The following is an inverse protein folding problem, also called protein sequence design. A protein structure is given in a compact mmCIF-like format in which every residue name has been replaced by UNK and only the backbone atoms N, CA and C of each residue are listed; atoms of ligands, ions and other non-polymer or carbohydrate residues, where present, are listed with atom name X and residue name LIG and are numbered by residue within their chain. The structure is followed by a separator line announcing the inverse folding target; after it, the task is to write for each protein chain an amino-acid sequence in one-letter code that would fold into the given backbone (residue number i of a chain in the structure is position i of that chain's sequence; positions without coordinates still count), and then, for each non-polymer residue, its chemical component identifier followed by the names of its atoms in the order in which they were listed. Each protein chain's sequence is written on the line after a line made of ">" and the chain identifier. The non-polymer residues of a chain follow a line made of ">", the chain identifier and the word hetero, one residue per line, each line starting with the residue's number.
data_IF_036708849889
#
_entry.id   IF_036708849889
#
_cell.length_a   1.000
_cell.length_b   1.000
_cell.length_c   1.000
_cell.angle_alpha   90.00
_cell.angle_beta   90.00
_cell.angle_gamma   90.00
#
_symmetry.space_group_name_H-M   'P 1'
#
loop_
_entity.id
_entity.type
_entity.pdbx_description
1 polymer ?
#
# COMPACT_ATOMS: atom_id res chain seq x y z
N UNK A 1 -5.79 -6.85 21.33
CA UNK A 1 -5.84 -5.92 20.65
C UNK A 1 -7.37 -6.32 19.57
N UNK A 2 -8.35 -5.60 19.14
CA UNK A 2 -9.36 -5.47 18.69
C UNK A 2 -9.11 -5.53 17.36
N UNK A 3 -9.56 -6.80 16.31
CA UNK A 3 -8.85 -7.11 14.99
C UNK A 3 -9.18 -6.00 13.93
N UNK A 4 -10.17 -5.00 14.21
CA UNK A 4 -10.76 -4.09 13.69
C UNK A 4 -9.14 -2.82 13.86
N UNK A 5 -8.58 -2.63 14.67
CA UNK A 5 -7.49 -1.58 15.42
C UNK A 5 -6.34 -1.96 14.16
N UNK A 6 -5.94 -3.23 14.23
CA UNK A 6 -5.09 -3.81 13.14
C UNK A 6 -5.03 -3.54 12.23
N UNK A 7 -6.22 -3.80 11.18
CA UNK A 7 -6.64 -3.36 9.99
C UNK A 7 -6.45 -1.76 9.79
N UNK A 8 -6.66 -0.84 10.77
CA UNK A 8 -6.16 0.71 10.81
C UNK A 8 -4.76 0.86 10.61
N UNK A 9 -4.36 0.78 11.62
CA UNK A 9 -2.79 0.87 11.39
C UNK A 9 -2.19 0.08 10.10
N UNK A 10 -2.53 -1.36 9.67
CA UNK A 10 -1.48 -1.61 8.59
C UNK A 10 -2.34 -1.10 7.14
N UNK A 11 -3.31 -0.49 7.33
CA UNK A 11 -3.24 0.50 6.19
C UNK A 11 -3.05 1.93 6.13
N UNK A 12 -2.54 2.20 7.64
CA UNK A 12 -2.15 3.32 7.57
C UNK A 12 -0.48 3.40 7.37
N UNK A 13 0.09 2.24 7.87
CA UNK A 13 1.37 1.67 7.25
C UNK A 13 1.52 1.53 5.27
N UNK A 14 0.77 0.56 5.29
CA UNK A 14 0.65 0.91 3.23
C UNK A 14 0.29 2.12 3.03
N UNK A 15 -0.20 3.14 3.20
CA UNK A 15 -0.35 4.54 2.80
C UNK A 15 0.93 5.50 3.13
N UNK A 16 1.64 4.73 4.41
CA UNK A 16 3.15 5.35 4.28
C UNK A 16 4.14 4.87 3.45
N UNK A 17 4.39 4.16 2.98
CA UNK A 17 4.88 2.97 2.22
C UNK A 17 4.60 3.36 0.50
N UNK A 18 3.22 3.63 0.09
CA UNK A 18 2.85 4.10 -1.01
C UNK A 18 3.73 5.62 -1.39
N UNK A 19 3.24 6.50 -0.42
CA UNK A 19 3.91 7.89 -0.40
C UNK A 19 5.61 7.70 -0.16
N UNK A 20 6.30 6.75 0.61
CA UNK A 20 7.79 7.14 0.61
C UNK A 20 8.36 5.93 -0.94
N UNK A 21 7.51 5.25 -1.23
CA UNK A 21 7.47 4.99 -3.13
C UNK A 21 7.82 6.16 -3.92
N UNK A 22 6.47 7.12 -4.05
CA UNK A 22 6.46 8.07 -4.87
C UNK A 22 7.91 8.94 -4.62
N UNK A 23 8.19 9.02 -2.93
CA UNK A 23 9.10 9.92 -3.23
C UNK A 23 10.76 9.35 -3.40
N UNK A 24 10.79 8.29 -3.46
CA UNK A 24 11.88 7.16 -3.94
C UNK A 24 11.73 7.34 -5.45
N UNK A 25 10.79 7.32 -6.27
CA UNK A 25 10.45 7.46 -7.49
C UNK A 25 10.60 8.79 -7.91
N UNK A 26 10.31 10.16 -7.18
CA UNK A 26 10.78 11.28 -7.80
C UNK A 26 12.36 11.46 -7.33
N UNK A 27 12.98 10.35 -6.36
CA UNK A 27 14.63 10.43 -6.40
C UNK A 27 15.30 10.11 -7.72
N UNK A 28 14.52 9.09 -8.01
CA UNK A 28 14.77 8.29 -9.33
C UNK A 28 15.40 8.86 -10.89
N UNK A 29 14.03 10.08 -10.53
CA UNK A 29 14.36 11.03 -11.60
C UNK A 29 15.86 12.21 -11.71
N UNK A 30 15.89 12.31 -10.31
CA UNK A 30 17.03 12.74 -10.06
C UNK A 30 18.92 12.39 -10.62
N UNK A 31 18.28 11.19 -10.61
CA UNK A 31 19.57 10.44 -10.55
C UNK A 31 20.07 10.31 -11.99
N UNK A 32 21.20 11.25 -12.34
CA UNK A 32 21.89 11.23 -14.11
C UNK A 32 22.71 9.70 -14.20
N UNK A 33 22.96 8.52 -13.08
CA UNK A 33 23.65 7.62 -13.67
C UNK A 33 22.40 6.78 -14.09
N UNK A 34 22.24 6.14 -15.38
CA UNK A 34 21.12 4.88 -15.70
C UNK A 34 21.07 4.00 -15.58
N UNK A 35 22.40 3.26 -14.85
CA UNK A 35 22.20 1.92 -13.66
C UNK A 35 21.19 2.18 -12.17
N UNK A 36 22.12 2.97 -11.84
CA UNK A 36 21.23 3.55 -10.56
C UNK A 36 19.62 4.07 -10.53
N UNK A 37 19.49 5.08 -11.96
CA UNK A 37 18.04 5.15 -12.27
C UNK A 37 16.78 4.16 -12.74
N UNK A 38 17.56 2.73 -13.04
CA UNK A 38 17.01 1.95 -13.58
C UNK A 38 16.86 1.11 -12.25
N UNK A 39 18.07 0.76 -11.39
CA UNK A 39 17.26 -0.02 -9.76
C UNK A 39 16.61 0.95 -9.02
N UNK A 40 16.78 2.30 -8.71
CA UNK A 40 15.80 3.16 -7.95
C UNK A 40 14.43 2.72 -8.69
N UNK A 41 13.99 2.91 -10.13
CA UNK A 41 13.20 3.48 -10.42
C UNK A 41 12.21 1.74 -10.14
N UNK A 42 13.30 0.74 -10.12
CA UNK A 42 12.17 -0.60 -10.08
C UNK A 42 11.82 -0.92 -8.84
N UNK A 43 12.84 -0.58 -7.96
CA UNK A 43 12.50 -0.60 -6.73
C UNK A 43 11.23 0.51 -5.94
N UNK A 44 11.34 1.53 -6.20
CA UNK A 44 10.53 2.61 -5.64
C UNK A 44 8.84 1.89 -6.50
N UNK A 45 8.26 0.99 -7.89
CA UNK A 45 7.42 1.07 -8.40
C UNK A 45 7.21 -0.63 -7.72
N UNK A 46 7.99 -1.47 -7.23
CA UNK A 46 7.79 -2.20 -6.41
C UNK A 46 7.38 -2.30 -5.10
N UNK A 47 8.07 -1.21 -4.41
CA UNK A 47 6.92 -0.33 -2.97
C UNK A 47 6.05 -0.24 -3.22
N UNK A 48 5.46 0.68 -4.02
CA UNK A 48 4.23 1.36 -4.48
C UNK A 48 2.99 -0.19 -5.02
N UNK A 49 3.71 -0.61 -5.82
CA UNK A 49 2.83 -2.07 -6.00
C UNK A 49 2.46 -2.63 -5.07
N UNK A 50 3.23 -3.70 -4.14
CA UNK A 50 3.27 -4.17 -2.92
C UNK A 50 2.53 -3.56 -2.18
N UNK A 51 2.86 -2.23 -1.41
CA UNK A 51 1.65 -1.58 -0.61
C UNK A 51 0.43 -1.24 -1.48
N UNK A 52 0.18 -0.73 -2.45
CA UNK A 52 -1.06 -0.32 -2.52
C UNK A 52 -1.50 -2.39 -3.09
N UNK A 53 -1.41 -3.42 -3.22
CA UNK A 53 -1.96 -4.61 -3.17
C UNK A 53 -2.22 -4.97 -1.68
N UNK A 54 -1.32 -4.52 -0.78
CA UNK A 54 -1.75 -4.62 0.66
C UNK A 54 -2.56 -3.98 1.30
N UNK A 55 -2.95 -2.45 0.80
CA UNK A 55 -3.88 -1.48 0.83
C UNK A 55 -5.33 -1.94 0.39
N UNK A 56 -5.31 -2.49 -1.17
CA UNK A 56 -6.67 -3.56 -1.54
C UNK A 56 -7.05 -4.81 -0.57
N UNK A 57 -5.77 -5.06 -0.39
CA UNK A 57 -6.28 -6.28 1.00
C UNK A 57 -7.05 -5.79 2.07
N UNK A 58 -7.02 -4.86 2.78
CA UNK A 58 -7.44 -4.42 3.39
C UNK A 58 -8.66 -3.84 3.59
N UNK A 59 -8.86 -2.65 2.33
CA UNK A 59 -10.09 -2.65 1.61
C UNK A 59 -10.94 -3.61 1.62
N UNK A 60 -10.95 -4.68 0.96
CA UNK A 60 -11.88 -5.81 0.43
C UNK A 60 -12.09 -6.85 1.98
N UNK A 61 -11.62 -6.99 2.93
CA UNK A 61 -11.50 -7.46 4.10
C UNK A 61 -12.75 -6.62 4.74
N UNK A 62 -12.47 -5.37 4.88
CA UNK A 62 -13.15 -4.01 5.64
C UNK A 62 -14.64 -4.26 4.60
N UNK A 63 -15.17 -4.27 3.46
CA UNK A 63 -16.05 -4.59 2.10
C UNK A 63 -16.97 -5.82 2.47
N UNK A 64 -15.70 -6.55 2.55
CA UNK A 64 -16.95 -8.20 2.59
C UNK A 64 -16.92 -8.18 4.17
N UNK A 65 -16.41 -8.06 5.60
CA UNK A 65 -17.07 -7.39 6.78
C UNK A 65 -18.34 -7.20 6.83
N UNK A 66 -18.26 -5.67 6.42
CA UNK A 66 -19.60 -5.16 6.35
C UNK A 66 -20.92 -5.72 5.40
N UNK A 67 -20.21 -6.50 4.23
CA UNK A 67 -21.84 -7.32 3.87
C UNK A 67 -21.84 -8.32 4.37
N UNK A 68 -21.09 -8.91 4.98
CA UNK A 68 -21.55 -10.40 6.31
C UNK A 68 -22.49 -9.77 7.41
N UNK A 69 -22.19 -8.68 7.76
CA UNK A 69 -23.01 -8.23 8.59
C UNK A 69 -24.53 -7.56 8.22
N UNK A 70 -24.53 -7.33 6.83
CA UNK A 70 -26.26 -7.06 6.33
C UNK A 70 -26.45 -7.92 5.93
N UNK A 71 -26.25 -8.91 5.74
CA UNK A 71 -26.78 -9.92 5.05
C UNK A 71 -27.26 -11.13 6.31
N UNK A 72 -26.62 -10.71 7.67
CA UNK A 72 -27.27 -11.33 9.27
C UNK A 72 -28.33 -10.31 9.43
N UNK A 73 -28.57 -9.63 8.95
CA UNK A 73 -29.63 -8.86 9.46
C UNK A 73 -31.06 -8.81 8.67
N UNK A 74 -30.93 -9.71 8.04
CA UNK A 74 -32.25 -10.06 6.90
C UNK A 74 -32.85 -11.58 7.10
#
# INVERSE_FOLDING_TARGET
>A
MPWWATQIILALVAIFFILFGIDLLYMAYQINDPFSFIMTFFASNFIILISATLLLSFILKIVTYIKKTKEKER
#
